data_IF_309178740052
#
_entry.id   IF_309178740052
#
_cell.length_a   1.000
_cell.length_b   1.000
_cell.length_c   1.000
_cell.angle_alpha   90.00
_cell.angle_beta   90.00
_cell.angle_gamma   90.00
#
_symmetry.space_group_name_H-M   'P 1'
#
loop_
_entity.id
_entity.type
_entity.pdbx_description
1 polymer ?
#
# COMPACT_ATOMS: atom_id res chain seq x y z
N UNK A 1 3.22 2.23 -4.06
CA UNK A 1 3.25 3.42 -4.67
C UNK A 1 4.39 3.39 -5.53
N UNK A 2 5.85 2.94 -5.38
CA UNK A 2 6.71 3.00 -5.79
C UNK A 2 7.38 4.53 -5.24
N UNK A 3 6.71 5.47 -4.22
CA UNK A 3 7.92 6.40 -3.98
C UNK A 3 7.58 6.26 -2.31
N UNK A 4 8.52 6.81 -1.18
CA UNK A 4 8.68 6.67 -0.34
C UNK A 4 6.86 7.54 0.40
N UNK A 5 6.68 8.70 0.20
CA UNK A 5 5.83 9.23 0.26
C UNK A 5 4.52 9.09 -1.58
N UNK A 6 2.96 8.55 -1.67
CA UNK A 6 2.65 9.05 -2.81
C UNK A 6 2.57 10.66 -3.27
N UNK A 7 2.61 11.37 -2.19
CA UNK A 7 2.98 12.73 -2.61
C UNK A 7 4.40 12.99 -3.27
N UNK A 8 5.19 12.49 -3.26
CA UNK A 8 6.67 12.33 -4.22
C UNK A 8 5.75 12.41 -5.51
N UNK A 9 4.99 12.03 -6.09
CA UNK A 9 4.85 11.53 -7.61
C UNK A 9 4.12 12.91 -7.95
N UNK A 10 3.94 14.20 -7.39
CA UNK A 10 3.03 15.26 -7.86
C UNK A 10 4.27 16.33 -6.72
N UNK A 11 5.31 15.92 -6.19
CA UNK A 11 6.10 16.47 -5.82
C UNK A 11 5.58 18.05 -5.10
N UNK A 12 4.44 17.51 -4.49
CA UNK A 12 4.08 17.83 -3.35
C UNK A 12 4.87 18.32 -2.04
N UNK A 13 5.01 18.58 -1.48
CA UNK A 13 5.47 18.79 0.26
C UNK A 13 4.58 19.23 0.99
N UNK A 14 3.84 18.19 1.69
CA UNK A 14 2.64 18.57 2.63
C UNK A 14 3.05 19.40 3.80
N UNK A 15 2.49 20.45 4.20
CA UNK A 15 2.76 21.25 5.46
C UNK A 15 2.31 20.13 6.87
N UNK A 16 1.70 18.98 6.94
CA UNK A 16 1.39 18.15 7.86
C UNK A 16 1.66 16.89 7.18
N UNK A 17 2.57 15.68 7.55
CA UNK A 17 2.00 14.57 7.04
C UNK A 17 1.56 13.82 8.82
N UNK A 18 0.55 12.98 8.65
CA UNK A 18 -0.20 12.09 9.29
C UNK A 18 0.88 11.12 9.22
N UNK A 19 1.49 9.81 9.66
CA UNK A 19 1.99 8.60 9.17
C UNK A 19 1.49 7.39 10.27
N UNK A 20 1.24 6.41 10.05
CA UNK A 20 0.83 5.22 10.75
C UNK A 20 0.90 3.95 10.21
N UNK A 21 -0.22 3.32 10.60
CA UNK A 21 0.00 1.95 10.24
C UNK A 21 0.95 1.08 9.66
N UNK A 22 1.66 0.95 8.41
CA UNK A 22 2.63 0.51 7.93
C UNK A 22 4.09 1.02 8.86
N UNK A 23 3.90 2.38 9.19
CA UNK A 23 4.90 2.93 10.56
C UNK A 23 5.52 1.91 11.40
N UNK A 24 4.58 0.92 11.65
CA UNK A 24 4.81 0.15 12.52
C UNK A 24 5.25 -1.33 12.25
N UNK A 25 5.87 -1.34 10.88
CA UNK A 25 6.23 -2.57 10.23
C UNK A 25 5.32 -3.72 10.77
N UNK A 26 4.18 -3.39 11.08
CA UNK A 26 3.01 -4.70 10.88
C UNK A 26 3.05 -5.44 12.51
N UNK A 27 4.13 -4.64 13.22
CA UNK A 27 4.65 -5.11 14.67
C UNK A 27 3.59 -5.12 16.11
N UNK A 28 3.59 -3.33 15.87
CA UNK A 28 3.57 -2.43 16.88
C UNK A 28 2.62 -1.27 16.34
N UNK A 29 1.64 -1.36 16.52
CA UNK A 29 0.35 -0.17 16.14
C UNK A 29 1.25 1.57 16.75
N UNK A 30 1.28 2.31 16.41
CA UNK A 30 2.18 3.53 16.33
C UNK A 30 1.63 4.31 14.99
N UNK A 31 1.69 5.87 15.37
CA UNK A 31 1.35 7.16 14.47
C UNK A 31 2.14 8.04 14.82
N UNK A 32 2.39 8.89 13.87
CA UNK A 32 3.34 10.22 14.31
C UNK A 32 2.59 11.50 13.64
N UNK A 33 2.55 12.66 13.94
CA UNK A 33 2.28 13.81 12.90
C UNK A 33 3.54 14.65 13.27
N UNK A 34 3.86 15.16 11.80
CA UNK A 34 4.99 15.75 11.55
C UNK A 34 4.57 16.85 10.76
N UNK A 35 5.01 18.08 11.11
CA UNK A 35 5.14 19.16 10.49
C UNK A 35 6.30 20.18 10.75
N UNK A 36 5.90 21.88 10.65
CA UNK A 36 7.26 22.69 10.53
C UNK A 36 6.79 23.22 12.35
N UNK A 37 7.72 23.73 13.03
CA UNK A 37 7.40 24.29 14.36
C UNK A 37 6.51 25.38 14.07
N UNK A 38 6.42 25.97 13.24
CA UNK A 38 5.36 27.46 13.09
C UNK A 38 3.82 26.44 13.26
N UNK A 39 3.86 25.07 12.91
CA UNK A 39 2.30 24.23 12.96
C UNK A 39 2.11 23.99 14.33
N UNK A 40 3.30 23.52 14.94
CA UNK A 40 3.30 22.62 16.40
C UNK A 40 3.61 23.35 17.30
N UNK A 41 3.92 24.26 17.68
CA UNK A 41 4.29 25.43 18.36
C UNK A 41 2.80 25.59 19.01
N UNK A 42 1.45 25.69 17.95
CA UNK A 42 0.37 25.04 18.86
C UNK A 42 0.00 24.54 20.37
N UNK A 43 1.09 23.97 20.25
CA UNK A 43 0.98 22.56 21.31
C UNK A 43 2.23 23.21 22.59
N UNK A 44 1.09 24.03 23.57
CA UNK A 44 2.24 24.31 25.00
C UNK A 44 1.98 23.23 25.53
N UNK A 45 3.71 23.24 26.81
CA UNK A 45 3.49 22.36 27.90
C UNK A 45 1.93 22.16 28.55
N UNK A 46 1.51 20.88 28.54
CA UNK A 46 0.02 20.72 29.41
C UNK A 46 -1.09 20.84 28.57
N UNK A 47 -1.10 21.27 27.77
CA UNK A 47 -1.86 21.68 25.92
C UNK A 47 -2.75 20.26 25.42
N UNK A 48 -1.70 19.42 25.59
CA UNK A 48 -1.79 18.12 24.89
C UNK A 48 -1.34 17.16 25.60
N UNK A 49 -1.66 15.57 25.74
CA UNK A 49 -0.82 14.72 26.58
C UNK A 49 -1.05 13.04 25.85
N UNK A 50 -0.53 11.94 25.57
CA UNK A 50 -0.74 10.61 25.55
C UNK A 50 0.28 9.85 26.63
N UNK A 51 -0.51 9.13 27.12
CA UNK A 51 0.34 7.82 28.11
C UNK A 51 1.09 6.97 27.27
N UNK A 52 1.02 6.64 25.93
CA UNK A 52 1.44 5.83 25.09
C UNK A 52 2.47 6.66 24.03
N UNK A 53 2.15 7.96 24.03
CA UNK A 53 2.83 8.53 22.86
C UNK A 53 4.17 9.01 23.11
N UNK A 54 5.20 8.42 22.12
CA UNK A 54 6.81 8.25 22.34
C UNK A 54 7.29 7.30 23.11
N UNK A 55 6.84 6.96 23.00
CA UNK A 55 7.13 5.37 23.99
C UNK A 55 8.23 4.63 23.76
N UNK A 56 10.01 4.36 24.09
CA UNK A 56 11.11 3.61 23.24
C UNK A 56 10.42 2.69 22.67
N UNK A 57 9.81 1.43 22.99
CA UNK A 57 9.62 0.67 21.85
C UNK A 57 8.94 0.72 20.51
N UNK A 58 8.23 1.73 20.60
CA UNK A 58 7.19 1.81 19.21
C UNK A 58 8.31 2.84 18.53
N UNK A 59 9.55 3.74 19.20
CA UNK A 59 9.99 4.51 18.38
C UNK A 59 10.85 3.45 17.59
N UNK A 60 11.32 2.53 18.48
CA UNK A 60 12.76 1.52 18.12
C UNK A 60 12.10 0.15 16.82
N UNK A 61 10.87 0.06 16.93
CA UNK A 61 10.20 -0.67 16.00
C UNK A 61 10.02 0.34 14.73
N UNK A 62 9.48 1.38 14.76
CA UNK A 62 9.26 2.38 13.58
C UNK A 62 10.72 2.65 12.82
N UNK A 63 11.31 3.07 13.91
CA UNK A 63 13.03 3.31 13.31
C UNK A 63 13.61 1.64 12.53
N UNK A 64 13.19 1.08 12.92
CA UNK A 64 13.46 -0.65 12.45
C UNK A 64 13.42 -0.89 10.97
N UNK A 65 11.60 -0.32 10.69
CA UNK A 65 11.15 -0.56 9.87
C UNK A 65 11.05 0.41 8.88
N UNK A 66 11.67 1.40 9.01
CA UNK A 66 12.09 2.84 8.27
C UNK A 66 13.29 2.24 7.81
N UNK A 67 14.29 1.96 8.07
CA UNK A 67 15.18 1.36 7.84
C UNK A 67 15.68 0.37 6.93
N UNK A 68 14.22 -0.41 6.77
CA UNK A 68 14.26 -1.92 6.19
C UNK A 68 13.83 -0.99 4.63
N UNK A 69 12.42 -0.62 4.89
CA UNK A 69 12.52 0.02 3.61
C UNK A 69 12.80 0.98 2.75
N UNK A 70 14.25 1.40 3.70
CA UNK A 70 15.19 2.55 2.72
C UNK A 70 16.29 1.60 2.12
N UNK A 71 16.79 0.51 3.54
CA UNK A 71 17.64 -0.19 3.37
C UNK A 71 18.29 -1.40 2.12
N UNK A 72 16.83 -1.41 1.85
CA UNK A 72 16.09 -2.94 0.85
C UNK A 72 15.69 -1.99 -0.23
N UNK A 73 15.80 -0.61 -0.69
CA UNK A 73 15.14 -0.13 -1.61
C UNK A 73 13.49 -0.65 -2.13
N UNK A 74 13.05 -0.77 -1.07
CA UNK A 74 11.55 -0.89 -1.27
C UNK A 74 10.88 -0.68 -2.34
N UNK A 75 10.61 1.20 -2.23
CA UNK A 75 10.12 1.70 -2.98
C UNK A 75 10.58 1.45 -4.68
N UNK A 76 12.07 1.47 -4.90
CA UNK A 76 12.23 1.21 -6.07
C UNK A 76 11.57 -0.26 -7.02
N UNK A 77 11.82 -0.94 -5.53
CA UNK A 77 11.25 -2.46 -6.05
C UNK A 77 9.66 -2.00 -6.81
N UNK A 78 9.02 -1.91 -5.82
CA UNK A 78 7.60 -1.82 -5.93
C UNK A 78 7.38 -1.01 -7.11
N UNK A 79 8.18 0.10 -7.33
CA UNK A 79 7.67 0.80 -8.73
C UNK A 79 7.67 -0.51 -9.62
N UNK A 80 9.14 -0.96 -10.01
CA UNK A 80 9.64 -2.21 -11.06
C UNK A 80 8.79 -3.20 -10.80
N UNK A 81 8.62 -3.94 -9.67
CA UNK A 81 7.37 -5.33 -10.09
C UNK A 81 5.95 -4.72 -9.88
N UNK A 82 6.02 -3.41 -9.45
CA UNK A 82 4.26 -2.74 -10.37
C UNK A 82 4.25 -2.76 -11.57
N UNK A 83 5.01 -2.25 -12.60
CA UNK A 83 4.60 -1.89 -13.54
C UNK A 83 4.88 -3.55 -14.47
N UNK A 84 5.82 -4.31 -13.78
CA UNK A 84 5.28 -5.77 -14.15
C UNK A 84 4.15 -6.27 -14.40
N UNK A 85 3.56 -6.02 -13.18
CA UNK A 85 2.50 -6.74 -12.40
C UNK A 85 1.18 -6.01 -13.30
N UNK A 86 1.05 -5.11 -13.15
CA UNK A 86 -0.01 -3.60 -14.18
C UNK A 86 -0.11 -3.92 -15.14
N UNK A 87 1.21 -4.75 -16.12
CA UNK A 87 1.45 -4.54 -17.44
C UNK A 87 0.73 -6.03 -17.62
N UNK A 88 1.35 -7.08 -17.33
CA UNK A 88 0.53 -8.46 -17.04
C UNK A 88 -0.90 -8.41 -16.89
N UNK A 89 -1.07 -7.85 -15.64
CA UNK A 89 -3.04 -7.58 -15.63
C UNK A 89 -3.46 -7.08 -16.87
N UNK A 90 -3.50 -5.57 -17.51
CA UNK A 90 -3.99 -5.51 -18.38
C UNK A 90 -3.67 -6.08 -20.21
N UNK A 91 -2.71 -7.33 -20.15
CA UNK A 91 -3.17 -8.07 -20.94
C UNK A 91 -4.42 -9.43 -21.25
N UNK A 92 -5.28 -9.30 -20.13
CA UNK A 92 -6.26 -10.13 -19.85
C UNK A 92 -7.58 -9.22 -20.31
N UNK A 93 -8.11 -9.66 -21.26
CA UNK A 93 -9.37 -9.72 -22.09
C UNK A 93 -10.55 -9.79 -21.51
N UNK A 94 -11.21 -9.05 -20.69
CA UNK A 94 -12.49 -9.56 -20.39
C UNK A 94 -13.71 -8.79 -20.50
N UNK A 95 -14.75 -8.40 -20.55
CA UNK A 95 -15.98 -7.93 -21.31
C UNK A 95 -16.17 -7.24 -19.34
N UNK A 96 -15.97 -7.83 -18.63
CA UNK A 96 -16.08 -7.22 -17.22
C UNK A 96 -14.97 -6.08 -16.77
N UNK A 97 -14.04 -6.01 -17.20
CA UNK A 97 -12.47 -5.05 -16.98
C UNK A 97 -12.78 -3.70 -18.00
N UNK A 98 -13.02 -2.70 -16.79
CA UNK A 98 -13.05 -1.04 -17.26
C UNK A 98 -11.94 -0.91 -17.41
N UNK A 99 -10.92 -0.63 -16.41
CA UNK A 99 -9.79 -0.27 -16.35
C UNK A 99 -8.35 -0.85 -15.19
N UNK A 100 -7.31 -1.19 -15.72
CA UNK A 100 -6.34 -1.65 -14.89
C UNK A 100 -5.70 -0.38 -14.49
N UNK A 101 -5.30 0.05 -13.19
CA UNK A 101 -4.44 1.87 -12.74
C UNK A 101 -3.55 0.90 -11.40
N UNK A 102 -2.82 1.98 -11.27
CA UNK A 102 -1.80 2.14 -9.56
C UNK A 102 -0.43 2.34 -10.40
N UNK A 103 -0.23 2.58 -9.02
CA UNK A 103 1.34 3.16 -8.89
C UNK A 103 1.79 1.75 -7.82
N UNK A 104 3.07 1.73 -8.67
CA UNK A 104 4.03 0.61 -7.74
C UNK A 104 3.06 -0.66 -7.36
N UNK A 105 3.04 -1.60 -6.59
CA UNK A 105 2.37 -2.77 -6.55
C UNK A 105 1.07 -2.39 -5.05
N UNK A 106 0.71 -0.76 -5.79
CA UNK A 106 -0.52 -0.92 -5.02
C UNK A 106 -1.47 -0.76 -6.52
N UNK A 107 -2.20 -1.46 -6.71
CA UNK A 107 -3.06 -1.96 -8.25
C UNK A 107 -4.38 -2.31 -7.75
N UNK A 108 -5.42 -1.88 -8.84
CA UNK A 108 -6.30 -1.92 -8.84
C UNK A 108 -7.14 -2.35 -10.50
N UNK A 109 -8.25 -3.07 -10.29
CA UNK A 109 -8.43 -3.65 -11.74
C UNK A 109 -9.75 -3.44 -11.44
N UNK A 110 -10.45 -2.20 -12.43
CA UNK A 110 -11.91 -1.98 -11.81
C UNK A 110 -12.93 -1.91 -12.77
N UNK A 111 -14.25 -2.92 -12.69
CA UNK A 111 -14.90 -3.94 -13.34
C UNK A 111 -15.97 -2.88 -13.46
N UNK A 112 -17.14 -3.18 -14.64
CA UNK A 112 -18.43 -2.60 -14.97
C UNK A 112 -19.28 -3.35 -14.02
N UNK A 113 -19.43 -4.30 -13.47
CA UNK A 113 -20.30 -5.01 -12.27
C UNK A 113 -19.19 -5.50 -10.65
N UNK A 114 -19.71 -5.74 -9.89
CA UNK A 114 -19.44 -5.98 -8.50
C UNK A 114 -17.86 -6.57 -8.31
N UNK A 115 -17.12 -6.30 -7.82
CA UNK A 115 -15.73 -7.03 -7.83
C UNK A 115 -15.97 -8.41 -6.88
N UNK A 116 -16.48 -7.76 -5.57
CA UNK A 116 -17.29 -8.84 -4.53
C UNK A 116 -16.88 -10.59 -4.99
N UNK A 117 -17.61 -11.17 -6.30
CA UNK A 117 -17.92 -12.09 -6.78
C UNK A 117 -15.82 -12.59 -7.30
N UNK A 118 -15.71 -11.77 -7.80
CA UNK A 118 -13.81 -12.27 -8.23
C UNK A 118 -13.17 -12.12 -6.83
N UNK A 119 -13.34 -11.46 -6.08
CA UNK A 119 -12.54 -11.59 -4.64
C UNK A 119 -12.51 -12.74 -4.15
N UNK A 120 -14.09 -13.38 -4.03
CA UNK A 120 -13.71 -14.54 -3.15
C UNK A 120 -13.62 -15.68 -4.23
N UNK A 121 -13.79 -15.78 -5.59
CA UNK A 121 -12.62 -16.89 -6.23
C UNK A 121 -11.76 -17.00 -6.25
N UNK A 122 -11.38 -15.29 -6.09
CA UNK A 122 -9.50 -15.41 -5.99
C UNK A 122 -9.24 -16.07 -4.55
N UNK A 123 -10.18 -15.64 -3.78
CA UNK A 123 -9.78 -16.14 -1.98
C UNK A 123 -10.04 -17.71 -1.99
N UNK A 124 -10.89 -18.24 -2.65
CA UNK A 124 -10.97 -19.58 -2.80
C UNK A 124 -9.80 -20.91 -3.75
N UNK A 125 -9.01 -19.74 -4.17
CA UNK A 125 -7.58 -20.37 -4.84
C UNK A 125 -6.42 -19.68 -3.94
N UNK A 126 -6.74 -18.93 -2.62
CA UNK A 126 -5.79 -18.69 -1.84
C UNK A 126 -5.08 -17.59 -1.78
N UNK A 127 -5.86 -16.18 -2.98
CA UNK A 127 -5.23 -14.98 -3.12
C UNK A 127 -5.93 -14.19 -2.47
N UNK A 128 -5.44 -13.53 -1.44
CA UNK A 128 -6.35 -12.54 -0.76
C UNK A 128 -6.30 -11.22 -1.89
N UNK A 129 -7.61 -10.61 -2.04
CA UNK A 129 -7.60 -9.37 -2.37
C UNK A 129 -8.83 -8.62 -1.84
N UNK A 130 -9.41 -7.25 -1.86
CA UNK A 130 -10.14 -7.12 -1.78
C UNK A 130 -11.07 -5.56 -2.51
N UNK A 131 -12.09 -5.89 -2.57
CA UNK A 131 -13.10 -5.37 -2.91
C UNK A 131 -13.26 -3.62 -2.41
N UNK A 132 -12.97 -2.49 -3.53
CA UNK A 132 -12.97 -1.02 -2.90
C UNK A 132 -14.14 -0.24 -3.67
N UNK A 133 -14.87 0.08 -3.41
CA UNK A 133 -16.09 1.10 -4.24
C UNK A 133 -16.46 0.12 -4.91
N UNK A 134 -16.96 -0.93 -4.44
CA UNK A 134 -18.09 -1.66 -5.04
C UNK A 134 -17.17 -2.59 -6.16
N UNK A 135 -16.56 -1.64 -7.06
CA UNK A 135 -16.50 -2.25 -8.48
C UNK A 135 -14.94 -2.62 -8.92
N UNK A 136 -13.80 -1.97 -7.31
CA UNK A 136 -12.76 -2.19 -7.94
C UNK A 136 -12.07 -3.41 -7.03
N UNK A 137 -11.34 -4.37 -7.29
CA UNK A 137 -10.42 -5.28 -7.20
C UNK A 137 -8.91 -4.36 -6.59
N UNK A 138 -8.73 -4.74 -5.27
CA UNK A 138 -7.62 -4.22 -4.98
C UNK A 138 -6.34 -4.86 -4.56
N UNK A 139 -5.46 -4.84 -5.29
CA UNK A 139 -4.28 -5.90 -4.92
C UNK A 139 -3.04 -4.74 -4.45
N UNK A 140 -2.32 -5.12 -3.39
CA UNK A 140 -1.38 -4.77 -2.26
C UNK A 140 -0.70 -6.00 -1.84
N UNK A 141 0.22 -6.57 -2.41
CA UNK A 141 1.05 -7.43 -2.16
C UNK A 141 2.25 -6.87 -1.06
N UNK A 142 2.76 -8.02 -0.40
CA UNK A 142 4.02 -7.54 0.47
C UNK A 142 4.94 -6.56 -0.61
N UNK A 143 5.94 -5.64 0.26
CA UNK A 143 6.43 -5.13 -0.47
C UNK A 143 7.82 -6.11 -1.14
N UNK A 144 8.20 -7.05 -0.41
CA UNK A 144 9.26 -8.00 -0.20
C UNK A 144 8.51 -8.89 -1.63
N UNK A 145 7.78 -9.24 -1.89
CA UNK A 145 7.01 -10.60 -2.72
C UNK A 145 7.91 -10.33 -4.14
N UNK A 146 8.15 -11.47 -4.26
CA UNK A 146 8.94 -11.85 -5.50
C UNK A 146 8.37 -11.89 -6.97
N UNK A 147 9.01 -11.87 -7.74
CA UNK A 147 8.61 -12.23 -9.16
C UNK A 147 7.96 -13.51 -9.28
N UNK A 148 8.72 -14.81 -9.02
CA UNK A 148 7.90 -15.49 -9.15
C UNK A 148 6.51 -16.03 -8.28
N UNK A 149 6.55 -15.18 -7.31
CA UNK A 149 5.12 -15.28 -5.99
C UNK A 149 4.19 -14.03 -7.29
N UNK A 150 4.51 -12.88 -7.58
CA UNK A 150 3.44 -12.60 -8.51
C UNK A 150 2.93 -13.01 -9.73
N UNK A 151 4.15 -13.74 -10.36
CA UNK A 151 3.75 -14.99 -11.77
C UNK A 151 2.71 -16.10 -11.30
N UNK A 152 2.41 -16.47 -10.08
CA UNK A 152 1.45 -17.33 -9.82
C UNK A 152 0.66 -16.49 -8.50
N UNK A 153 -0.02 -15.41 -8.50
CA UNK A 153 -1.01 -14.09 -8.62
C UNK A 153 -1.51 -14.27 -9.48
N UNK A 154 -0.54 -14.02 -10.96
CA UNK A 154 -1.05 -13.18 -12.08
C UNK A 154 -2.32 -14.91 -12.93
N UNK A 155 -1.48 -16.17 -12.13
CA UNK A 155 -2.08 -17.34 -13.13
C UNK A 155 -3.42 -17.45 -12.50
N UNK A 156 -3.46 -17.36 -11.32
CA UNK A 156 -4.30 -17.46 -10.61
C UNK A 156 -5.75 -16.46 -10.74
N UNK A 157 -5.31 -15.07 -10.98
CA UNK A 157 -6.20 -14.13 -11.53
C UNK A 157 -6.74 -14.26 -13.18
N UNK A 158 -5.92 -14.57 -13.95
CA UNK A 158 -6.08 -14.92 -15.42
C UNK A 158 -7.29 -16.13 -15.18
N UNK A 159 -7.14 -17.00 -14.35
CA UNK A 159 -8.35 -18.04 -14.29
C UNK A 159 -9.19 -17.92 -13.69
N UNK A 160 -9.20 -16.82 -13.11
CA UNK A 160 -11.14 -16.33 -12.92
C UNK A 160 -11.44 -15.41 -13.37
N UNK A 161 -10.33 -14.76 -14.52
CA UNK A 161 -11.01 -14.16 -15.74
C UNK A 161 -11.75 -14.85 -16.90
N UNK A 162 -11.06 -16.39 -17.21
CA UNK A 162 -11.31 -17.14 -17.89
C UNK A 162 -12.69 -17.24 -18.66
#
# INVERSE_FOLDING_TARGET
SGKLFATDWDHVKPDVYILGKALGGGVFPISVVLADNEVLDVFTPGSHGSTFGGNPLACAVSIAAIDVIIDEDLPGRSLELGEYFKSELKKIEHPSIKEVRGRGLFIGIELHESARPYCEALKEQGLLCKETHDTVIRFAPPLVITKEELDMALEKIKSVFA
#
